data_IF_711421147847
#
_entry.id   IF_711421147847
#
_cell.length_a   1.000
_cell.length_b   1.000
_cell.length_c   1.000
_cell.angle_alpha   90.00
_cell.angle_beta   90.00
_cell.angle_gamma   90.00
#
_symmetry.space_group_name_H-M   'P 1'
#
loop_
_entity.id
_entity.type
_entity.pdbx_description
1 polymer ?
#
# COMPACT_ATOMS: atom_id res chain seq x y z
N UNK A 1 -24.15 42.91 6.10
CA UNK A 1 -23.51 41.80 6.92
C UNK A 1 -22.30 41.68 6.50
N UNK A 2 -21.40 41.91 7.09
CA UNK A 2 -19.67 42.15 6.51
C UNK A 2 -19.41 40.76 7.74
N UNK A 3 -19.49 39.24 6.91
CA UNK A 3 -18.99 38.49 8.02
C UNK A 3 -17.51 38.46 7.63
N UNK A 4 -16.48 39.03 8.33
CA UNK A 4 -15.31 39.32 8.11
C UNK A 4 -14.53 37.82 7.81
N UNK A 5 -14.06 37.63 6.30
CA UNK A 5 -13.27 36.90 5.75
C UNK A 5 -12.06 36.33 6.80
N UNK A 6 -11.45 37.76 7.55
CA UNK A 6 -10.65 37.66 8.29
C UNK A 6 -10.99 36.67 10.19
N UNK A 7 -11.89 36.76 10.30
CA UNK A 7 -12.80 36.58 11.61
C UNK A 7 -13.33 34.69 11.07
N UNK A 8 -13.38 34.51 10.00
CA UNK A 8 -13.40 32.99 9.52
C UNK A 8 -11.79 32.11 9.25
N UNK A 9 -11.02 32.78 9.15
CA UNK A 9 -9.44 32.30 9.45
C UNK A 9 -8.74 32.27 11.08
N UNK A 10 -9.41 33.11 11.67
CA UNK A 10 -8.95 33.31 12.87
C UNK A 10 -9.79 32.35 13.85
N UNK A 11 -11.07 31.86 13.62
CA UNK A 11 -11.79 31.15 13.89
C UNK A 11 -11.30 29.31 13.49
N UNK A 12 -10.83 28.98 12.25
CA UNK A 12 -10.46 27.78 11.96
C UNK A 12 -8.58 27.95 12.23
N UNK A 13 -8.16 29.05 12.75
CA UNK A 13 -6.80 28.67 13.18
C UNK A 13 -6.76 28.23 14.90
N UNK A 14 -7.99 29.00 15.23
CA UNK A 14 -8.20 28.49 17.05
C UNK A 14 -8.29 27.06 16.96
N UNK A 15 -9.19 26.22 16.25
CA UNK A 15 -9.50 25.16 16.15
C UNK A 15 -8.74 24.14 15.76
N UNK A 16 -7.61 24.42 14.87
CA UNK A 16 -6.54 23.65 14.66
C UNK A 16 -5.45 23.77 15.94
N UNK A 17 -5.40 25.17 16.43
CA UNK A 17 -4.27 24.82 17.70
C UNK A 17 -5.01 24.28 19.30
N UNK A 18 -6.34 23.94 18.91
CA UNK A 18 -7.22 23.24 20.15
C UNK A 18 -6.61 21.78 19.75
N UNK A 19 -6.87 21.33 18.72
CA UNK A 19 -6.79 20.09 18.04
C UNK A 19 -5.35 19.44 17.98
N UNK A 20 -4.48 20.51 17.51
CA UNK A 20 -2.91 20.13 17.39
C UNK A 20 -2.46 20.50 18.99
N UNK A 21 -2.67 21.06 19.85
CA UNK A 21 -2.40 21.08 21.41
C UNK A 21 -1.04 21.70 21.12
N UNK A 22 -1.15 22.95 19.80
CA UNK A 22 -0.04 24.24 19.49
C UNK A 22 -0.05 24.95 18.71
N UNK A 23 0.72 26.64 19.29
CA UNK A 23 0.20 27.60 18.95
C UNK A 23 0.29 27.41 17.14
N UNK A 24 -0.74 28.38 16.42
CA UNK A 24 -1.04 27.97 14.92
C UNK A 24 -0.29 29.65 14.68
N UNK A 25 0.60 29.85 13.95
CA UNK A 25 1.38 31.24 13.31
C UNK A 25 0.47 31.08 12.10
N UNK A 26 0.49 32.73 11.39
CA UNK A 26 -0.42 33.08 10.58
C UNK A 26 1.15 34.01 9.74
N UNK A 27 0.99 33.23 8.31
CA UNK A 27 0.89 32.15 8.24
C UNK A 27 1.46 31.01 8.52
N UNK A 28 0.74 29.90 8.49
CA UNK A 28 1.75 28.56 9.08
C UNK A 28 3.04 28.24 8.64
N UNK A 29 4.44 28.37 9.01
CA UNK A 29 5.70 27.83 8.44
C UNK A 29 5.42 26.93 7.47
N UNK A 30 6.54 26.96 6.54
CA UNK A 30 6.52 25.74 5.39
C UNK A 30 5.27 25.73 4.29
N UNK A 31 5.14 24.96 4.06
CA UNK A 31 3.95 25.11 3.41
C UNK A 31 2.85 26.08 2.83
N UNK A 32 2.34 26.97 4.44
CA UNK A 32 1.92 28.15 4.40
C UNK A 32 1.76 29.09 3.96
N UNK A 33 3.39 29.43 4.49
CA UNK A 33 3.93 30.39 3.95
C UNK A 33 4.45 30.47 2.44
N UNK A 34 4.27 29.02 1.79
CA UNK A 34 4.93 29.32 0.51
C UNK A 34 3.25 29.34 -0.53
N UNK A 35 2.25 28.63 0.04
CA UNK A 35 0.62 28.77 -0.58
C UNK A 35 -0.53 29.77 0.50
N UNK A 36 -0.17 30.53 0.85
CA UNK A 36 -0.95 31.45 1.40
C UNK A 36 -2.37 31.48 1.37
N UNK A 37 -2.86 30.80 -0.19
CA UNK A 37 -4.13 30.84 -0.28
C UNK A 37 -4.93 29.23 -0.12
N UNK A 38 -3.84 28.19 0.10
CA UNK A 38 -4.48 27.06 0.45
C UNK A 38 -3.99 26.70 2.06
N UNK A 39 -3.08 27.42 2.60
CA UNK A 39 -3.57 27.44 4.28
C UNK A 39 -4.73 28.73 4.82
N UNK A 40 -4.84 29.61 3.83
CA UNK A 40 -6.49 30.85 4.44
C UNK A 40 -7.62 29.49 3.90
N UNK A 41 -7.83 28.48 3.02
CA UNK A 41 -8.55 27.75 3.02
C UNK A 41 -8.62 26.60 3.43
N UNK A 42 -7.27 26.22 4.18
CA UNK A 42 -7.39 24.81 4.78
C UNK A 42 -8.17 25.59 6.04
N UNK A 43 -7.58 26.87 6.36
CA UNK A 43 -8.53 27.19 7.88
C UNK A 43 -9.99 27.68 7.90
N UNK A 44 -10.13 28.61 7.02
CA UNK A 44 -11.52 28.69 6.60
C UNK A 44 -12.82 28.50 6.48
N UNK A 45 -12.18 27.36 5.84
CA UNK A 45 -13.04 26.00 5.25
C UNK A 45 -12.73 25.12 6.12
N UNK A 46 -11.72 23.83 6.04
CA UNK A 46 -11.78 22.95 6.61
C UNK A 46 -12.00 22.88 8.01
N UNK A 47 -11.58 24.02 9.22
CA UNK A 47 -11.23 24.17 10.33
C UNK A 47 -12.28 24.93 11.06
N UNK A 48 -12.68 26.09 10.30
CA UNK A 48 -14.08 27.28 10.63
C UNK A 48 -15.05 26.69 9.96
N UNK A 49 -15.57 25.86 8.96
CA UNK A 49 -17.02 25.61 8.60
C UNK A 49 -16.92 24.15 9.02
N UNK A 50 -16.17 23.25 8.62
CA UNK A 50 -16.45 21.87 8.85
C UNK A 50 -16.29 21.17 9.85
N UNK A 51 -15.07 20.87 10.66
CA UNK A 51 -14.53 20.76 11.93
C UNK A 51 -15.05 21.44 12.99
N UNK A 52 -15.51 22.95 13.28
CA UNK A 52 -16.79 23.63 14.28
C UNK A 52 -18.07 23.68 13.93
N UNK A 53 -18.61 22.79 12.78
CA UNK A 53 -19.91 21.93 12.58
C UNK A 53 -20.29 21.06 14.24
N UNK A 54 -21.47 21.29 14.36
CA UNK A 54 -21.85 20.34 15.22
C UNK A 54 -22.52 18.93 14.91
N UNK A 55 -22.40 18.32 14.00
CA UNK A 55 -23.17 17.35 13.65
C UNK A 55 -22.09 16.11 13.68
N UNK A 56 -20.72 16.05 13.81
CA UNK A 56 -20.03 14.97 14.09
C UNK A 56 -19.16 15.93 15.70
N UNK A 57 -18.62 15.01 16.46
CA UNK A 57 -17.55 15.15 17.24
C UNK A 57 -16.47 15.58 16.77
N UNK A 58 -14.98 15.94 16.94
CA UNK A 58 -13.73 15.96 16.52
C UNK A 58 -13.65 14.56 16.51
N UNK A 59 -13.45 13.93 17.38
CA UNK A 59 -12.92 12.15 17.56
C UNK A 59 -13.87 11.99 16.36
N UNK A 60 -15.33 11.82 16.36
CA UNK A 60 -15.82 11.26 14.74
C UNK A 60 -15.31 11.62 13.70
N UNK A 61 -14.27 13.34 13.46
CA UNK A 61 -13.97 13.18 11.94
C UNK A 61 -12.55 13.22 12.10
N UNK A 62 -11.56 12.78 13.28
CA UNK A 62 -10.76 12.27 13.01
C UNK A 62 -10.80 11.04 12.77
N UNK A 63 -11.44 9.60 13.39
CA UNK A 63 -11.19 8.35 13.13
C UNK A 63 -11.92 8.45 11.46
N UNK A 64 -12.72 8.70 11.14
CA UNK A 64 -13.10 9.01 9.61
C UNK A 64 -11.80 9.83 8.64
N UNK A 65 -11.03 10.39 9.33
CA UNK A 65 -10.00 11.05 8.01
C UNK A 65 -9.09 9.95 8.13
N UNK A 66 -8.35 9.46 10.00
CA UNK A 66 -7.60 8.67 9.72
C UNK A 66 -7.69 7.28 8.79
N UNK A 67 -8.85 7.03 8.96
CA UNK A 67 -9.31 5.36 8.02
C UNK A 67 -9.15 5.94 6.90
N UNK A 68 -9.41 7.17 6.51
CA UNK A 68 -9.41 7.42 5.06
C UNK A 68 -8.01 7.57 4.57
N UNK A 69 -7.40 8.24 5.08
CA UNK A 69 -5.74 8.36 4.69
C UNK A 69 -4.93 7.15 5.04
N UNK A 70 -5.26 6.40 5.89
CA UNK A 70 -4.89 5.10 6.09
C UNK A 70 -5.34 4.21 5.09
N UNK A 71 -6.74 4.14 4.22
CA UNK A 71 -6.79 3.25 2.88
C UNK A 71 -6.32 3.85 1.99
N UNK A 72 -5.98 5.12 1.59
CA UNK A 72 -5.01 5.47 0.40
C UNK A 72 -4.08 5.71 -0.01
N UNK A 73 -2.92 5.23 0.88
CA UNK A 73 -1.53 5.43 1.02
C UNK A 73 -0.48 6.32 0.16
N UNK A 74 0.34 6.91 0.54
CA UNK A 74 1.07 7.37 0.23
C UNK A 74 1.11 8.95 0.35
N UNK A 75 0.12 8.75 1.32
CA UNK A 75 0.10 9.96 1.98
C UNK A 75 0.46 10.08 3.39
N UNK A 76 1.86 9.26 4.14
CA UNK A 76 2.36 9.15 5.19
C UNK A 76 2.29 10.51 6.17
N UNK A 77 2.56 11.97 5.69
CA UNK A 77 2.39 12.90 6.40
C UNK A 77 1.28 13.16 7.17
N UNK A 78 0.29 12.93 6.39
CA UNK A 78 -0.79 13.62 6.59
C UNK A 78 -1.50 12.71 7.87
N UNK A 79 -0.98 11.80 7.34
CA UNK A 79 -1.86 10.71 8.19
C UNK A 79 -1.25 10.65 9.63
N UNK A 80 0.00 10.70 9.70
CA UNK A 80 1.16 11.16 11.42
C UNK A 80 0.61 12.44 11.61
N UNK A 81 0.06 13.63 10.96
CA UNK A 81 -0.69 14.38 11.48
C UNK A 81 -1.66 14.58 12.51
N UNK A 82 -2.63 13.87 11.59
CA UNK A 82 -4.54 13.15 11.89
C UNK A 82 -3.84 12.29 13.08
N UNK A 83 -3.02 11.11 13.06
CA UNK A 83 -2.80 10.64 14.43
C UNK A 83 -2.46 10.90 15.17
N UNK A 84 -1.47 12.20 15.58
CA UNK A 84 -1.07 12.96 16.60
C UNK A 84 -2.22 13.97 16.69
N UNK A 85 -3.02 14.43 15.75
CA UNK A 85 -4.22 15.39 16.29
C UNK A 85 -5.37 14.36 16.94
N UNK A 86 -5.70 12.89 16.79
CA UNK A 86 -6.13 11.68 17.64
C UNK A 86 -6.24 11.81 18.35
N UNK A 87 -4.15 11.40 19.12
CA UNK A 87 -3.86 11.10 20.32
C UNK A 87 -4.26 12.39 21.65
N UNK A 88 -4.30 13.64 20.72
CA UNK A 88 -4.60 14.75 21.63
C UNK A 88 -5.90 15.04 21.72
N UNK A 89 -6.67 14.53 20.76
CA UNK A 89 -8.74 14.29 21.27
C UNK A 89 -9.04 12.89 21.74
N UNK A 90 -8.02 12.49 22.06
CA UNK A 90 -8.45 11.22 22.96
C UNK A 90 -8.70 10.19 22.85
N UNK A 91 -7.91 9.82 20.87
CA UNK A 91 -8.21 8.44 20.53
C UNK A 91 -7.13 7.84 21.07
N UNK A 92 -7.86 6.36 21.75
CA UNK A 92 -6.91 5.26 22.37
C UNK A 92 -5.59 4.89 21.26
N UNK A 93 -4.95 4.36 22.07
CA UNK A 93 -4.32 3.04 21.67
C UNK A 93 -4.76 1.75 20.88
N UNK A 94 -5.55 1.12 21.45
CA UNK A 94 -6.10 0.64 21.35
C UNK A 94 -7.35 0.53 20.15
N UNK A 95 -7.67 1.70 20.00
CA UNK A 95 -8.75 2.31 19.17
C UNK A 95 -7.75 2.46 17.41
N UNK A 96 -6.97 2.81 17.76
CA UNK A 96 -5.73 3.06 16.95
C UNK A 96 -5.20 1.38 16.22
N UNK A 97 -5.19 0.46 17.03
CA UNK A 97 -4.43 -1.03 16.64
C UNK A 97 -6.00 -1.40 16.26
N UNK A 98 -7.33 -1.19 16.37
CA UNK A 98 -8.35 -1.50 15.67
C UNK A 98 -8.46 -1.14 14.49
N UNK A 99 -8.16 0.25 14.11
CA UNK A 99 -8.12 0.68 12.78
C UNK A 99 -7.17 0.13 11.82
N UNK A 100 -5.60 0.05 12.54
CA UNK A 100 -4.81 -0.88 11.28
C UNK A 100 -5.39 -2.40 11.49
N UNK A 101 -5.75 -3.12 12.57
CA UNK A 101 -6.31 -4.32 11.92
C UNK A 101 -7.96 -4.11 11.04
N UNK A 102 -8.67 -3.29 11.16
CA UNK A 102 -9.55 -3.19 10.03
C UNK A 102 -9.30 -2.52 8.34
N UNK A 103 -8.52 -2.24 9.05
CA UNK A 103 -7.29 -2.13 7.01
C UNK A 103 -6.28 -3.04 6.42
N UNK A 104 -6.12 -3.77 7.62
CA UNK A 104 -5.54 -5.21 7.19
C UNK A 104 -6.38 -5.90 6.72
N UNK A 105 -7.79 -6.28 7.35
CA UNK A 105 -8.50 -7.27 6.85
C UNK A 105 -9.62 -6.59 5.61
N UNK A 106 -9.67 -5.64 5.62
CA UNK A 106 -10.65 -5.16 4.13
C UNK A 106 -10.45 -4.18 3.33
N UNK A 107 -8.76 -3.46 3.51
CA UNK A 107 -8.30 -2.89 2.50
C UNK A 107 -6.68 -3.48 2.51
N UNK A 108 -6.01 -3.56 2.63
CA UNK A 108 -4.57 -4.30 2.79
C UNK A 108 -3.36 -4.39 3.63
N UNK A 109 -2.76 -5.32 4.09
CA UNK A 109 -1.89 -5.05 5.34
C UNK A 109 -0.69 -4.18 4.88
N UNK A 110 0.07 -4.05 3.78
CA UNK A 110 0.64 -2.89 3.53
C UNK A 110 0.28 -1.51 4.09
N UNK A 111 -1.27 -1.39 3.75
CA UNK A 111 -2.03 0.14 4.14
C UNK A 111 -1.58 0.19 6.29
N UNK A 112 -2.09 -0.78 6.16
CA UNK A 112 -2.27 -1.26 8.06
C UNK A 112 -0.97 -1.50 8.52
N UNK A 113 -0.02 -1.93 7.60
CA UNK A 113 1.82 -1.91 8.43
C UNK A 113 1.91 -0.57 8.37
N UNK A 114 1.48 0.59 7.45
CA UNK A 114 1.81 1.95 7.22
C UNK A 114 0.95 2.48 8.71
N UNK A 115 0.05 2.32 9.12
CA UNK A 115 -0.47 2.53 10.49
C UNK A 115 0.27 1.88 11.81
N UNK A 116 0.45 0.84 11.28
CA UNK A 116 1.26 0.49 12.72
C UNK A 116 2.59 0.85 13.02
N UNK A 117 3.39 1.11 11.83
CA UNK A 117 4.73 2.05 11.97
C UNK A 117 4.41 3.35 12.61
N UNK A 118 3.34 4.02 12.13
CA UNK A 118 3.17 5.91 13.05
C UNK A 118 2.91 5.23 14.20
N UNK A 119 2.02 4.34 15.01
CA UNK A 119 1.54 4.18 16.14
C UNK A 119 2.80 3.27 16.90
N UNK A 120 4.01 3.26 16.14
CA UNK A 120 5.08 2.50 16.79
C UNK A 120 4.48 0.91 17.03
N UNK A 121 3.94 0.03 16.54
CA UNK A 121 3.47 -1.13 16.84
C UNK A 121 4.19 -2.43 15.88
N UNK A 122 4.43 -3.26 16.34
CA UNK A 122 4.91 -4.64 15.67
C UNK A 122 4.20 -4.43 14.09
N UNK A 123 4.82 -4.41 12.88
CA UNK A 123 4.56 -5.15 11.60
C UNK A 123 3.91 -6.29 11.56
N UNK A 124 3.15 -6.65 10.49
CA UNK A 124 2.39 -7.83 10.57
C UNK A 124 2.75 -8.52 9.00
N UNK A 125 3.48 -9.47 9.03
CA UNK A 125 4.11 -10.22 7.66
C UNK A 125 2.80 -10.18 6.79
N UNK A 126 3.50 -9.50 5.76
CA UNK A 126 2.71 -9.67 4.49
C UNK A 126 3.14 -11.16 3.36
N UNK A 127 3.83 -11.85 4.05
CA UNK A 127 3.68 -13.58 3.81
C UNK A 127 3.27 -14.15 5.06
N UNK A 128 1.93 -14.92 4.81
CA UNK A 128 1.14 -15.41 5.18
C UNK A 128 1.56 -16.71 5.27
N UNK A 129 0.99 -17.63 6.05
CA UNK A 129 1.71 -19.25 6.47
C UNK A 129 0.86 -19.93 5.25
N UNK A 130 -0.19 -19.42 4.80
CA UNK A 130 -0.64 -20.18 3.39
C UNK A 130 -0.60 -19.86 2.31
N UNK A 131 0.33 -18.67 1.79
CA UNK A 131 0.98 -18.00 0.83
C UNK A 131 1.83 -19.46 0.41
N UNK A 132 2.00 -19.50 -0.91
CA UNK A 132 3.11 -20.33 -1.68
C UNK A 132 4.01 -19.30 -2.43
N UNK A 133 5.23 -19.48 -1.96
CA UNK A 133 6.46 -18.97 -2.73
C UNK A 133 7.47 -20.06 -3.30
N UNK A 134 7.94 -19.70 -4.39
CA UNK A 134 8.33 -20.49 -5.80
C UNK A 134 9.03 -20.11 -6.05
N UNK A 135 9.84 -20.80 -6.48
CA UNK A 135 11.30 -20.82 -7.77
C UNK A 135 10.91 -22.01 -8.62
N UNK A 136 10.94 -21.48 -9.92
CA UNK A 136 11.12 -22.26 -10.91
C UNK A 136 11.84 -22.17 -11.58
N UNK A 137 12.81 -23.41 -11.79
CA UNK A 137 14.03 -23.50 -12.19
C UNK A 137 13.62 -24.15 -13.99
N UNK A 138 13.87 -23.15 -15.07
CA UNK A 138 13.89 -23.71 -16.54
C UNK A 138 14.60 -23.73 -17.27
N UNK A 139 14.93 -24.68 -18.04
CA UNK A 139 16.13 -24.61 -19.03
C UNK A 139 15.61 -24.73 -20.42
N UNK A 140 15.89 -23.99 -21.45
CA UNK A 140 15.01 -23.78 -22.80
C UNK A 140 15.90 -23.82 -23.76
N UNK A 141 15.25 -24.70 -24.45
CA UNK A 141 16.06 -24.96 -25.85
C UNK A 141 16.53 -23.83 -26.73
N UNK A 142 17.82 -23.56 -27.05
CA UNK A 142 18.50 -22.41 -27.51
C UNK A 142 17.27 -21.64 -28.66
N UNK A 143 16.72 -22.54 -29.59
CA UNK A 143 16.32 -22.34 -30.96
C UNK A 143 14.84 -21.46 -30.56
N UNK A 144 14.70 -21.69 -29.42
CA UNK A 144 12.94 -20.82 -28.48
C UNK A 144 13.32 -19.96 -27.63
N UNK A 145 14.47 -19.67 -27.67
CA UNK A 145 14.60 -18.77 -26.36
C UNK A 145 14.13 -16.96 -26.59
N UNK A 146 14.10 -16.43 -28.03
CA UNK A 146 13.05 -15.13 -28.19
C UNK A 146 11.95 -15.43 -28.08
N UNK A 147 11.68 -16.49 -28.55
CA UNK A 147 9.66 -16.58 -28.66
C UNK A 147 9.25 -16.95 -27.33
N UNK A 148 10.18 -18.03 -26.43
CA UNK A 148 9.62 -18.16 -24.85
C UNK A 148 9.79 -16.73 -24.28
N UNK A 149 10.96 -15.82 -24.26
CA UNK A 149 10.96 -14.23 -23.30
C UNK A 149 9.94 -13.68 -23.98
N UNK A 150 9.24 -13.67 -24.99
CA UNK A 150 7.79 -12.72 -25.18
C UNK A 150 6.85 -13.35 -24.70
N UNK A 151 6.60 -15.23 -24.69
CA UNK A 151 5.28 -15.54 -24.45
C UNK A 151 5.52 -15.50 -22.71
N UNK A 152 6.26 -15.22 -22.12
CA UNK A 152 6.33 -15.43 -20.80
C UNK A 152 6.39 -14.19 -20.14
N UNK A 153 6.98 -12.95 -20.70
CA UNK A 153 6.68 -11.85 -20.41
C UNK A 153 4.88 -11.45 -20.80
N UNK A 154 4.76 -11.87 -21.56
CA UNK A 154 3.17 -11.67 -21.62
C UNK A 154 2.47 -11.98 -20.50
N UNK A 155 2.86 -13.42 -20.17
CA UNK A 155 1.85 -14.14 -19.22
C UNK A 155 2.30 -13.66 -17.81
N UNK A 156 3.67 -13.48 -17.68
CA UNK A 156 3.90 -12.37 -16.38
C UNK A 156 3.16 -11.49 -15.72
N UNK A 157 3.24 -10.48 -16.96
CA UNK A 157 2.35 -9.45 -17.07
C UNK A 157 1.19 -9.45 -16.84
N UNK A 158 0.10 -10.74 -17.65
CA UNK A 158 -0.88 -10.81 -17.27
C UNK A 158 -1.05 -11.13 -15.66
N UNK A 159 -0.96 -11.90 -15.38
CA UNK A 159 -1.14 -12.55 -14.47
C UNK A 159 -0.99 -11.83 -13.04
N UNK A 160 0.08 -10.63 -13.08
CA UNK A 160 -0.06 -9.67 -11.65
C UNK A 160 -1.01 -9.04 -11.88
N UNK A 161 -1.67 -8.26 -13.22
CA UNK A 161 -2.51 -7.51 -13.38
C UNK A 161 -3.65 -8.13 -13.43
N UNK A 162 -4.06 -8.69 -13.78
CA UNK A 162 -5.20 -9.05 -13.88
C UNK A 162 -5.95 -10.41 -12.36
N UNK A 163 -4.61 -10.91 -12.18
CA UNK A 163 -5.05 -11.81 -10.60
C UNK A 163 -5.14 -11.63 -9.63
N UNK A 164 -6.34 -10.76 -8.78
CA UNK A 164 -5.50 -10.46 -7.19
C UNK A 164 -5.64 -11.84 -6.31
N UNK A 165 -5.10 -12.49 -6.25
CA UNK A 165 -4.27 -13.35 -5.68
C UNK A 165 -2.25 -13.64 -6.11
N UNK A 166 -2.36 -13.49 -7.36
CA UNK A 166 -0.95 -13.51 -7.46
C UNK A 166 -0.07 -11.97 -7.32
N UNK A 167 0.51 -12.00 -6.30
CA UNK A 167 1.22 -11.43 -5.50
C UNK A 167 2.54 -10.85 -6.10
N UNK A 168 3.67 -12.23 -6.89
CA UNK A 168 4.38 -11.52 -7.64
C UNK A 168 4.50 -12.66 -8.72
N UNK A 169 4.97 -12.46 -10.02
CA UNK A 169 5.80 -13.21 -11.09
C UNK A 169 6.97 -12.46 -11.39
N UNK A 170 7.63 -12.88 -11.27
CA UNK A 170 9.25 -12.16 -11.74
C UNK A 170 10.01 -13.06 -12.66
N UNK A 171 10.02 -13.12 -13.48
CA UNK A 171 11.21 -14.05 -14.41
C UNK A 171 12.45 -13.04 -14.95
N UNK A 172 13.18 -14.08 -14.99
CA UNK A 172 14.62 -13.91 -14.49
C UNK A 172 15.46 -14.76 -15.66
N UNK A 173 16.77 -14.33 -16.66
CA UNK A 173 17.77 -15.48 -16.92
C UNK A 173 18.77 -15.10 -16.96
N UNK A 174 19.74 -16.30 -16.63
CA UNK A 174 21.36 -16.09 -15.80
C UNK A 174 22.36 -14.86 -16.76
N UNK A 175 23.04 -14.35 -16.86
CA UNK A 175 23.74 -12.97 -17.66
C UNK A 175 24.13 -14.02 -18.46
N UNK A 176 25.17 -15.40 -18.53
CA UNK A 176 25.93 -15.79 -19.19
C UNK A 176 25.21 -17.22 -19.71
N UNK A 177 24.35 -17.25 -19.12
CA UNK A 177 23.15 -18.29 -20.08
C UNK A 177 21.91 -18.12 -19.77
N UNK A 178 21.72 -17.02 -21.17
CA UNK A 178 20.16 -16.37 -21.19
C UNK A 178 18.93 -18.04 -21.20
N UNK A 179 19.71 -19.19 -21.63
CA UNK A 179 18.78 -20.37 -21.81
C UNK A 179 18.31 -20.87 -20.59
N UNK A 180 18.60 -20.44 -19.32
CA UNK A 180 18.51 -20.92 -17.97
C UNK A 180 17.63 -19.43 -17.17
N UNK A 181 16.48 -20.06 -16.79
CA UNK A 181 15.46 -19.31 -16.90
C UNK A 181 15.33 -19.96 -15.31
N UNK A 182 15.10 -18.85 -14.50
CA UNK A 182 14.40 -18.51 -13.11
C UNK A 182 13.23 -17.62 -12.93
N UNK A 183 11.77 -18.35 -12.42
CA UNK A 183 10.98 -17.21 -12.12
C UNK A 183 10.69 -17.60 -10.66
N UNK A 184 10.80 -16.51 -9.58
CA UNK A 184 10.20 -16.31 -8.57
C UNK A 184 8.90 -16.03 -8.66
N UNK A 185 7.69 -17.07 -7.98
CA UNK A 185 6.59 -16.97 -7.79
C UNK A 185 5.78 -16.83 -6.48
N UNK A 186 4.94 -15.64 -6.35
CA UNK A 186 4.23 -15.66 -4.88
C UNK A 186 2.51 -15.59 -5.26
N UNK A 187 2.35 -16.58 -4.15
CA UNK A 187 0.79 -16.55 -4.38
C UNK A 187 0.36 -16.52 -3.32
N UNK A 188 -1.07 -15.47 -3.05
CA UNK A 188 -1.73 -15.38 -1.40
C UNK A 188 -1.90 -16.09 -0.76
N UNK A 189 -2.19 -17.44 -1.95
CA UNK A 189 -3.09 -18.95 -0.81
C UNK A 189 -2.78 -19.99 -2.05
N UNK A 190 -3.55 -21.18 -1.73
CA UNK A 190 -3.11 -22.30 -2.47
C UNK A 190 -4.74 -22.28 -3.42
N UNK A 191 -5.37 -21.63 -3.03
CA UNK A 191 -6.83 -21.36 -4.04
C UNK A 191 -6.21 -20.35 -5.08
N UNK A 192 -5.59 -19.55 -4.60
CA UNK A 192 -4.92 -18.30 -6.01
C UNK A 192 -3.91 -18.94 -6.57
N UNK A 193 -3.05 -19.90 -6.23
CA UNK A 193 -2.56 -20.72 -7.33
C UNK A 193 -3.50 -21.74 -8.09
N UNK A 194 -4.70 -22.31 -7.31
CA UNK A 194 -5.05 -23.34 -8.39
C UNK A 194 -6.16 -22.53 -9.18
N UNK A 195 -6.73 -21.14 -8.79
CA UNK A 195 -7.20 -20.10 -9.96
C UNK A 195 -6.05 -19.56 -11.35
N UNK A 196 -4.68 -19.49 -10.72
CA UNK A 196 -4.19 -18.79 -11.69
C UNK A 196 -3.61 -20.38 -13.02
N UNK A 197 -3.54 -21.51 -12.26
CA UNK A 197 -3.52 -22.30 -13.64
C UNK A 197 -4.58 -22.64 -14.93
N UNK A 198 -5.07 -22.48 -14.44
CA UNK A 198 -6.68 -22.52 -15.08
C UNK A 198 -7.68 -20.84 -16.03
N UNK A 199 -6.16 -19.99 -15.83
CA UNK A 199 -6.60 -18.72 -16.34
C UNK A 199 -6.33 -19.16 -18.09
N UNK A 200 -6.56 -18.02 -19.05
CA UNK A 200 -6.34 -18.34 -20.35
C UNK A 200 -4.91 -17.80 -20.68
N UNK A 201 -4.41 -17.18 -19.94
CA UNK A 201 -3.02 -16.70 -20.17
C UNK A 201 -1.75 -17.48 -20.11
N UNK A 202 -2.53 -18.20 -18.40
CA UNK A 202 -1.50 -19.69 -18.06
C UNK A 202 -1.69 -20.73 -18.68
N UNK A 203 -2.97 -20.70 -19.07
CA UNK A 203 -3.40 -21.96 -19.82
C UNK A 203 -2.40 -21.82 -21.67
N UNK A 204 -2.49 -20.81 -21.96
CA UNK A 204 -1.82 -20.11 -23.38
C UNK A 204 -0.04 -20.20 -23.18
N UNK A 205 0.51 -19.43 -22.14
CA UNK A 205 1.99 -20.15 -21.83
C UNK A 205 2.41 -21.25 -21.91
N UNK A 206 1.40 -22.12 -20.86
CA UNK A 206 2.23 -23.48 -20.47
C UNK A 206 1.65 -24.15 -22.08
N UNK A 207 0.45 -23.98 -22.79
CA UNK A 207 0.79 -25.07 -24.33
C UNK A 207 1.36 -24.75 -25.25
N UNK A 208 1.83 -23.30 -25.28
CA UNK A 208 2.90 -22.73 -26.06
C UNK A 208 4.30 -23.13 -26.14
N UNK A 209 4.67 -22.63 -24.92
CA UNK A 209 6.06 -23.13 -24.43
C UNK A 209 6.34 -24.65 -24.00
N UNK A 210 5.54 -25.59 -24.45
CA UNK A 210 5.56 -26.94 -23.67
C UNK A 210 6.88 -27.21 -24.70
N UNK A 211 6.86 -27.46 -26.31
CA UNK A 211 7.95 -27.87 -26.92
C UNK A 211 9.11 -27.56 -26.89
N UNK A 212 9.21 -26.07 -26.10
CA UNK A 212 10.35 -25.04 -25.92
C UNK A 212 11.25 -25.22 -24.56
N UNK A 213 10.52 -26.05 -23.64
CA UNK A 213 11.32 -26.20 -22.34
C UNK A 213 11.67 -27.64 -22.20
N UNK A 214 13.20 -27.52 -22.07
CA UNK A 214 14.08 -28.77 -22.11
C UNK A 214 13.75 -29.33 -20.50
N UNK A 215 13.97 -28.62 -19.80
CA UNK A 215 13.68 -28.67 -18.40
C UNK A 215 12.98 -27.88 -17.78
N UNK A 216 12.15 -28.69 -16.75
CA UNK A 216 11.78 -27.86 -15.58
C UNK A 216 11.75 -28.35 -14.05
N UNK A 217 12.06 -27.63 -13.10
CA UNK A 217 11.81 -27.74 -11.83
C UNK A 217 11.16 -26.62 -10.77
N UNK A 218 9.99 -27.28 -10.42
CA UNK A 218 9.44 -26.21 -8.82
C UNK A 218 10.16 -26.29 -7.76
N UNK A 219 10.44 -25.37 -7.06
CA UNK A 219 11.31 -25.58 -5.44
C UNK A 219 10.12 -24.44 -4.93
N UNK A 220 9.47 -25.55 -4.19
CA UNK A 220 8.30 -24.33 -3.25
C UNK A 220 9.72 -23.63 -1.75
N UNK A 221 9.28 -22.52 -1.77
CA UNK A 221 10.48 -22.04 -0.65
C UNK A 221 10.02 -21.63 0.13
N UNK A 222 10.58 -21.65 1.48
CA UNK A 222 10.05 -20.78 2.85
C UNK A 222 11.26 -19.10 3.28
N UNK A 223 10.20 -18.35 3.21
CA UNK A 223 10.92 -16.73 3.52
C UNK A 223 11.51 -17.10 5.09
N UNK A 224 13.12 -16.76 4.82
CA UNK A 224 14.06 -16.76 6.35
C UNK A 224 13.86 -15.64 7.16
N UNK A 225 12.77 -14.14 6.51
CA UNK A 225 12.74 -13.25 7.18
C UNK A 225 11.25 -12.51 6.52
N UNK A 226 10.31 -12.84 7.09
CA UNK A 226 8.89 -12.54 6.88
C UNK A 226 9.07 -11.04 6.90
N UNK A 227 9.43 -10.35 7.63
CA UNK A 227 9.17 -8.65 8.19
C UNK A 227 9.65 -7.89 7.35
N UNK A 228 10.64 -8.17 6.89
CA UNK A 228 11.89 -7.61 5.95
C UNK A 228 11.05 -7.47 4.49
N UNK A 229 10.07 -8.36 3.70
CA UNK A 229 9.22 -8.49 3.09
C UNK A 229 8.98 -6.89 2.66
N UNK A 230 8.09 -6.38 3.68
CA UNK A 230 7.46 -5.49 3.37
C UNK A 230 8.34 -4.07 2.93
N UNK A 231 9.37 -4.13 3.70
CA UNK A 231 10.68 -3.18 3.26
C UNK A 231 11.13 -3.29 2.26
N UNK A 232 11.24 -4.36 1.26
CA UNK A 232 12.01 -4.72 -0.15
C UNK A 232 11.11 -4.60 -0.94
N UNK A 233 10.10 -4.89 -1.26
CA UNK A 233 8.54 -4.20 -2.45
C UNK A 233 8.85 -2.87 -2.18
N UNK A 234 8.64 -2.15 -0.82
CA UNK A 234 8.43 -0.77 -1.15
C UNK A 234 9.49 -0.08 -1.36
N UNK A 235 11.16 -0.66 -1.59
CA UNK A 235 12.46 -0.03 -2.26
C UNK A 235 11.68 0.20 -4.30
N UNK A 236 11.09 -0.78 -4.50
CA UNK A 236 10.72 -0.59 -5.72
C UNK A 236 9.84 0.40 -6.31
N UNK A 237 9.14 1.58 -5.94
CA UNK A 237 7.94 2.55 -6.14
C UNK A 237 9.10 3.64 -6.55
#
# INVERSE_FOLDING_TARGET
>A
MHNNVEDRYEQGRKVLEELTNAPQLKPAPGFGAFALRADAFLKEHLFADIFSSDVLSYLQRELVTIAALASMGGVEGQLMSHINIGKNIGITESQFEKIADLIDEKVSTTQANTVRKLIEKPLVSIIKPDMIVRVSEIEIHPTYLEEYKIILKEEAAASVTLEPGVVAIFPMYQQDDQTQVRIIEIYANNEAYQSHLKTPHFLHYKTSTLPMVKALKLVDMTSIDHDAMFDIFKKLR
#
